data_IF_173320891714
#
_entry.id   IF_173320891714
#
_cell.length_a   1.000
_cell.length_b   1.000
_cell.length_c   1.000
_cell.angle_alpha   90.00
_cell.angle_beta   90.00
_cell.angle_gamma   90.00
#
_symmetry.space_group_name_H-M   'P 1'
#
loop_
_entity.id
_entity.type
_entity.pdbx_description
1 polymer ?
#
# COMPACT_ATOMS: atom_id res chain seq x y z
N UNK A 1 -18.07 -11.41 9.81
CA UNK A 1 -18.36 -11.74 8.58
C UNK A 1 -17.18 -11.05 7.78
N UNK A 2 -16.95 -11.26 6.51
CA UNK A 2 -16.12 -10.56 5.62
C UNK A 2 -16.43 -9.40 5.58
N UNK A 3 -15.81 -8.28 5.36
CA UNK A 3 -16.11 -6.85 5.38
C UNK A 3 -14.92 -5.97 5.09
N UNK A 4 -15.08 -4.60 5.25
CA UNK A 4 -13.86 -3.80 4.95
C UNK A 4 -12.41 -3.85 6.20
N UNK A 5 -11.50 -4.10 5.82
CA UNK A 5 -10.31 -3.73 7.12
C UNK A 5 -9.98 -2.77 7.03
N UNK A 6 -9.95 -1.53 7.85
CA UNK A 6 -9.14 -0.42 8.32
C UNK A 6 -8.37 -0.73 8.75
N UNK A 7 -7.24 -0.02 8.53
CA UNK A 7 -5.57 -0.11 9.51
C UNK A 7 -5.22 1.21 9.53
N UNK A 8 -4.59 1.52 10.15
CA UNK A 8 -4.02 2.51 11.31
C UNK A 8 -2.87 2.42 11.57
N UNK A 9 -1.04 2.58 10.59
CA UNK A 9 -0.34 2.09 10.84
C UNK A 9 0.19 3.29 11.81
N UNK A 10 1.66 3.42 11.62
CA UNK A 10 2.62 4.26 12.54
C UNK A 10 2.04 5.51 11.81
N UNK A 11 0.97 6.35 12.67
CA UNK A 11 0.19 7.89 12.43
C UNK A 11 1.09 8.55 13.31
N UNK A 12 2.59 8.43 14.31
CA UNK A 12 2.84 9.24 15.08
C UNK A 12 3.69 10.62 14.06
N UNK A 13 4.06 10.35 13.39
CA UNK A 13 4.77 11.62 12.08
C UNK A 13 3.94 11.91 11.22
N UNK A 14 2.54 11.74 10.63
CA UNK A 14 1.99 11.97 9.81
C UNK A 14 1.15 13.80 9.81
N UNK A 15 2.02 14.48 9.54
CA UNK A 15 1.69 15.75 9.67
C UNK A 15 0.00 16.08 9.62
N UNK A 16 -0.82 17.13 10.66
CA UNK A 16 -1.98 17.52 10.64
C UNK A 16 -2.97 17.47 9.65
N UNK A 17 -2.56 17.31 8.26
CA UNK A 17 -3.10 18.13 6.99
C UNK A 17 -4.36 17.14 6.77
N UNK A 18 -4.03 15.89 6.84
CA UNK A 18 -5.05 14.55 7.00
C UNK A 18 -6.06 14.26 8.11
N UNK A 19 -6.24 14.62 8.99
CA UNK A 19 -7.01 14.87 9.92
C UNK A 19 -8.89 14.78 9.30
N UNK A 20 -8.79 15.34 8.24
CA UNK A 20 -10.04 15.53 7.49
C UNK A 20 -10.16 14.21 6.97
N UNK A 21 -9.13 13.64 6.60
CA UNK A 21 -9.19 11.65 5.68
C UNK A 21 -9.37 11.04 6.87
N UNK A 22 -8.67 11.02 7.77
CA UNK A 22 -8.63 9.81 9.07
C UNK A 22 -9.89 10.28 9.79
N UNK A 23 -10.57 10.91 9.24
CA UNK A 23 -11.70 11.56 10.19
C UNK A 23 -13.41 10.92 8.92
N UNK A 24 -12.93 11.11 7.59
CA UNK A 24 -14.01 10.45 7.05
C UNK A 24 -14.38 8.97 6.63
N UNK A 25 -12.78 8.31 7.01
CA UNK A 25 -12.36 6.73 6.81
C UNK A 25 -13.04 5.85 8.11
N UNK A 26 -12.83 6.91 9.44
CA UNK A 26 -12.86 6.57 11.10
C UNK A 26 -14.17 5.88 10.44
N UNK A 27 -15.73 6.36 10.01
CA UNK A 27 -16.81 6.24 9.98
C UNK A 27 -17.66 4.76 9.18
N UNK A 28 -16.33 4.16 8.34
CA UNK A 28 -17.05 3.35 7.37
C UNK A 28 -17.10 2.23 8.08
N UNK A 29 -18.12 1.56 8.64
CA UNK A 29 -18.47 0.19 9.43
C UNK A 29 -17.40 -0.91 8.42
N UNK A 30 -16.51 -1.34 9.08
CA UNK A 30 -15.23 -2.38 9.18
C UNK A 30 -14.82 -2.88 10.08
N UNK A 31 -14.15 -3.31 10.07
CA UNK A 31 -12.54 -4.04 11.32
C UNK A 31 -11.25 -3.26 11.58
N UNK A 32 -11.28 -2.40 12.72
CA UNK A 32 -10.69 -1.65 12.47
C UNK A 32 -9.34 -1.87 13.51
N UNK A 33 -7.86 -1.94 12.78
CA UNK A 33 -6.10 -2.22 13.72
C UNK A 33 -6.18 -1.22 13.79
N UNK A 34 -5.67 -0.98 14.94
CA UNK A 34 -4.55 0.54 15.10
C UNK A 34 -3.27 0.09 16.21
N UNK A 35 -2.21 0.75 14.57
CA UNK A 35 -0.90 -0.56 15.30
C UNK A 35 -0.60 -1.64 15.33
N UNK A 36 -1.04 -2.46 14.37
CA UNK A 36 -1.18 -3.98 14.41
C UNK A 36 0.08 -4.99 14.39
N UNK A 37 0.36 -5.77 14.62
CA UNK A 37 1.70 -6.57 14.15
C UNK A 37 1.55 -6.84 12.70
N UNK A 38 2.65 -7.56 12.39
CA UNK A 38 2.88 -7.90 10.81
C UNK A 38 1.86 -9.63 10.78
N UNK A 39 1.49 -9.79 11.96
CA UNK A 39 0.96 -11.51 11.89
C UNK A 39 -0.88 -11.00 12.12
N UNK A 40 -0.93 -10.34 13.01
CA UNK A 40 -2.90 -9.53 12.92
C UNK A 40 -2.70 -9.23 11.82
N UNK A 41 -2.10 -8.44 11.24
CA UNK A 41 -2.45 -7.78 9.80
C UNK A 41 -1.87 -8.94 8.45
N UNK A 42 -1.55 -9.78 8.83
CA UNK A 42 -1.65 -10.76 7.88
C UNK A 42 -2.65 -11.69 7.91
N UNK A 43 -3.38 -12.33 9.21
CA UNK A 43 -4.49 -12.78 9.51
C UNK A 43 -5.95 -12.14 9.00
N UNK A 44 -5.67 -10.75 9.25
CA UNK A 44 -7.39 -9.69 8.77
C UNK A 44 -6.87 -9.35 7.14
N UNK A 45 -5.93 -9.72 6.83
CA UNK A 45 -5.89 -9.80 5.42
C UNK A 45 -6.56 -10.92 4.54
N UNK A 46 -6.38 -11.78 5.40
CA UNK A 46 -7.22 -13.20 4.99
C UNK A 46 -8.35 -13.80 4.90
N UNK A 47 -9.62 -12.22 5.85
CA UNK A 47 -10.55 -12.66 6.65
C UNK A 47 -11.53 -11.55 6.01
N UNK A 48 -10.54 -10.24 5.04
CA UNK A 48 -10.33 -9.41 4.59
C UNK A 48 -11.53 -9.49 2.77
N UNK A 49 -12.69 -8.43 2.90
CA UNK A 49 -13.40 -8.31 1.40
C UNK A 49 -12.66 -6.92 0.81
N UNK A 50 -12.50 -5.92 1.55
CA UNK A 50 -12.20 -4.67 1.04
C UNK A 50 -10.73 -4.35 2.22
N UNK A 51 -9.41 -3.73 1.84
CA UNK A 51 -8.59 -2.76 2.43
C UNK A 51 -8.67 -1.74 2.62
N UNK A 52 -7.88 -1.38 3.22
CA UNK A 52 -7.52 0.29 3.73
C UNK A 52 -6.72 0.42 4.73
N UNK A 53 -5.54 0.86 4.01
CA UNK A 53 -4.18 1.28 5.16
C UNK A 53 -4.24 2.72 5.11
N UNK A 54 -4.04 3.66 6.13
CA UNK A 54 -3.42 5.05 6.69
C UNK A 54 -1.73 4.54 7.35
N UNK A 55 -1.20 5.26 6.53
CA UNK A 55 0.40 5.59 7.71
C UNK A 55 1.27 5.66 7.13
N UNK A 56 2.78 5.05 7.37
CA UNK A 56 4.25 5.66 6.94
C UNK A 56 4.36 4.29 5.56
N UNK A 57 5.06 4.72 4.58
CA UNK A 57 5.75 3.59 4.32
C UNK A 57 6.99 4.18 3.29
N UNK A 58 7.58 3.37 3.24
CA UNK A 58 9.22 3.72 2.74
C UNK A 58 9.23 3.13 1.19
N UNK A 59 10.33 3.19 0.92
CA UNK A 59 10.93 3.04 -0.80
C UNK A 59 10.99 1.75 -0.81
N UNK A 60 11.06 0.86 -0.35
CA UNK A 60 11.25 -0.54 -0.44
C UNK A 60 9.74 -0.96 -0.65
N UNK A 61 8.86 -0.48 -0.10
CA UNK A 61 7.17 -0.68 -0.42
C UNK A 61 6.61 -0.95 1.02
N UNK A 62 7.56 -1.12 2.22
CA UNK A 62 6.77 -1.35 3.55
C UNK A 62 5.65 -0.37 4.14
N UNK A 63 5.14 -1.19 5.02
CA UNK A 63 4.17 -0.61 5.51
C UNK A 63 4.56 -0.44 6.90
N UNK A 64 4.39 0.83 7.97
CA UNK A 64 4.84 1.20 9.12
C UNK A 64 3.77 0.78 9.96
N UNK A 65 3.31 -0.49 10.56
CA UNK A 65 2.65 -0.79 11.75
C UNK A 65 2.67 -0.44 13.04
N UNK A 66 3.63 0.17 13.08
CA UNK A 66 4.08 0.92 14.84
C UNK A 66 5.08 -0.22 15.97
N UNK A 67 5.67 0.52 16.72
CA UNK A 67 6.39 0.60 17.47
C UNK A 67 7.83 -0.82 16.94
N UNK A 68 7.67 -0.11 15.78
CA UNK A 68 9.25 -0.53 14.92
C UNK A 68 8.91 -1.69 13.71
N UNK A 69 7.17 -2.28 14.10
CA UNK A 69 7.01 -3.32 13.35
C UNK A 69 7.06 -3.05 11.66
N UNK A 70 7.18 -3.42 10.95
CA UNK A 70 6.91 -3.17 9.06
C UNK A 70 6.17 -4.17 8.82
N UNK A 71 5.22 -4.18 7.74
CA UNK A 71 4.77 -5.05 6.78
C UNK A 71 5.33 -5.16 5.77
N UNK A 72 6.29 -6.04 5.27
CA UNK A 72 7.14 -5.80 3.99
C UNK A 72 6.16 -6.53 2.92
N UNK A 73 6.48 -6.57 1.28
CA UNK A 73 6.79 -7.20 0.59
C UNK A 73 6.32 -8.98 0.59
N UNK A 74 7.28 -9.19 1.05
CA UNK A 74 7.61 -10.62 1.60
C UNK A 74 6.43 -11.13 2.08
N UNK A 75 5.43 -10.09 3.36
CA UNK A 75 4.36 -10.68 4.22
C UNK A 75 3.20 -10.21 3.08
N UNK A 76 3.35 -9.55 1.97
CA UNK A 76 2.39 -9.65 1.33
C UNK A 76 2.38 -10.68 0.29
N UNK A 77 3.97 -11.39 0.55
CA UNK A 77 3.92 -12.60 -1.14
C UNK A 77 3.13 -13.80 -0.09
N UNK A 78 3.53 -13.55 1.10
CA UNK A 78 3.01 -14.91 1.98
C UNK A 78 1.71 -14.50 1.77
N UNK A 79 0.70 -13.63 1.86
CA UNK A 79 -0.97 -13.03 1.75
C UNK A 79 -1.22 -13.99 0.81
N UNK A 80 -0.65 -13.38 -0.53
CA UNK A 80 -0.70 -13.72 -1.44
C UNK A 80 -0.99 -15.60 -1.71
N UNK A 81 -0.32 -16.19 -1.35
CA UNK A 81 0.47 -17.83 -1.31
C UNK A 81 -1.12 -18.15 -0.35
N UNK A 82 -1.21 -17.85 0.55
CA UNK A 82 -1.74 -18.14 1.53
C UNK A 82 -2.96 -18.07 0.85
N UNK A 83 -3.64 -16.88 0.68
CA UNK A 83 -5.46 -16.53 -0.17
C UNK A 83 -5.54 -17.64 -1.19
N UNK A 84 -4.16 -18.32 -1.47
CA UNK A 84 -4.69 -18.96 -2.50
C UNK A 84 -4.61 -20.48 -2.70
N UNK A 85 -3.80 -20.67 -1.56
CA UNK A 85 -4.05 -22.23 -0.87
C UNK A 85 -5.52 -22.16 -0.26
N UNK A 86 -5.95 -21.51 0.22
CA UNK A 86 -7.49 -21.70 0.89
C UNK A 86 -8.71 -21.08 -0.12
N UNK A 87 -8.14 -21.34 -1.37
CA UNK A 87 -9.11 -21.07 -2.14
C UNK A 87 -9.80 -19.38 -2.04
N UNK A 88 -9.27 -18.32 -1.61
CA UNK A 88 -10.10 -17.20 -1.28
C UNK A 88 -10.16 -16.39 -2.46
N UNK A 89 -10.96 -15.67 -2.32
CA UNK A 89 -10.91 -14.44 -3.89
C UNK A 89 -10.14 -13.69 -3.86
N UNK A 90 -10.14 -13.19 -4.68
CA UNK A 90 -9.48 -11.26 -4.05
C UNK A 90 -9.96 -10.43 -3.51
N UNK A 91 -9.22 -9.51 -2.44
CA UNK A 91 -9.99 -8.14 -2.51
C UNK A 91 -10.23 -7.22 -3.42
N UNK A 92 -12.01 -6.89 -3.20
CA UNK A 92 -12.48 -6.09 -4.02
C UNK A 92 -11.91 -5.07 -4.15
N UNK A 93 -11.31 -4.65 -3.17
CA UNK A 93 -10.06 -3.23 -3.44
C UNK A 93 -8.82 -3.14 -2.38
N UNK A 94 -7.90 -2.89 -2.70
CA UNK A 94 -6.90 -2.30 -1.87
C UNK A 94 -6.80 -1.01 -2.04
N UNK A 95 -6.47 -0.35 -0.82
CA UNK A 95 -6.58 1.22 -0.85
C UNK A 95 -5.05 1.59 0.31
N UNK A 96 -4.32 2.21 -0.29
CA UNK A 96 -2.87 2.18 0.32
C UNK A 96 -2.36 3.51 0.61
N UNK A 97 -2.87 3.97 1.59
CA UNK A 97 -2.29 5.21 2.13
C UNK A 97 -1.15 5.40 2.58
N UNK A 98 0.12 4.91 2.12
CA UNK A 98 1.29 5.01 2.41
C UNK A 98 2.05 5.58 1.25
N UNK A 99 3.35 6.22 1.54
CA UNK A 99 4.26 6.89 0.60
C UNK A 99 5.08 5.57 -0.01
N UNK A 100 5.05 5.96 -1.27
CA UNK A 100 5.91 5.24 -2.11
C UNK A 100 4.91 3.54 -2.60
N UNK A 101 4.16 3.12 -1.65
CA UNK A 101 3.43 2.26 -2.18
C UNK A 101 3.18 1.64 -3.62
N UNK A 102 2.99 2.36 -4.12
CA UNK A 102 2.90 2.42 -5.82
C UNK A 102 4.31 2.88 -6.60
N UNK A 103 5.61 2.94 -5.79
CA UNK A 103 6.40 3.40 -6.87
C UNK A 103 7.35 2.80 -7.75
N UNK A 104 7.02 1.47 -7.91
CA UNK A 104 7.81 0.07 -8.82
C UNK A 104 6.22 -0.32 -9.50
N UNK A 105 6.50 -0.93 -10.07
CA UNK A 105 5.48 -1.94 -10.89
C UNK A 105 5.33 -3.34 -10.01
N UNK A 106 6.73 -3.75 -9.60
CA UNK A 106 6.56 -4.47 -8.58
C UNK A 106 5.88 -4.71 -7.66
N UNK A 107 5.51 -3.52 -7.15
CA UNK A 107 4.81 -3.25 -5.57
C UNK A 107 3.11 -3.76 -5.88
N UNK A 108 3.32 -3.05 -7.30
CA UNK A 108 1.72 -2.97 -7.47
C UNK A 108 1.00 -4.16 -8.06
N UNK A 109 2.26 -4.50 -9.17
CA UNK A 109 1.59 -5.77 -9.14
C UNK A 109 1.23 -7.27 -8.55
N UNK A 110 2.37 -6.78 -7.15
CA UNK A 110 1.66 -8.01 -5.89
C UNK A 110 0.27 -7.44 -5.17
N UNK A 111 -0.02 -6.41 -5.03
CA UNK A 111 -0.96 -6.22 -4.47
C UNK A 111 -2.10 -6.43 -5.56
N UNK A 112 -2.02 -6.16 -6.56
CA UNK A 112 -2.62 -6.92 -7.67
C UNK A 112 -2.98 -7.90 -8.09
N UNK A 113 -2.21 -8.89 -6.97
CA UNK A 113 -2.63 -10.74 -7.33
C UNK A 113 -3.45 -10.40 -5.59
N UNK A 114 -3.31 -9.86 -4.76
CA UNK A 114 -4.85 -10.05 -3.42
C UNK A 114 -5.87 -9.08 -3.61
N UNK A 115 -5.96 -8.10 -4.68
CA UNK A 115 -6.64 -7.29 -5.02
C UNK A 115 -7.43 -7.26 -6.84
N UNK A 116 -8.49 -6.61 -6.73
CA UNK A 116 -8.86 -6.57 -8.47
C UNK A 116 -8.81 -4.97 -8.54
N UNK A 117 -8.74 -4.01 -7.70
CA UNK A 117 -8.49 -2.79 -7.41
C UNK A 117 -7.37 -2.25 -6.65
N UNK A 118 -6.66 -1.44 -7.27
CA UNK A 118 -5.29 -0.83 -6.09
C UNK A 118 -5.40 0.95 -6.25
N UNK A 119 -5.39 1.39 -4.87
CA UNK A 119 -5.21 2.70 -4.82
C UNK A 119 -4.02 2.83 -4.13
N UNK A 120 -2.82 3.89 -4.52
CA UNK A 120 -1.99 3.47 -4.02
C UNK A 120 -1.18 5.13 -4.47
N UNK A 121 -0.07 5.29 -3.59
CA UNK A 121 1.20 6.62 -3.98
C UNK A 121 2.02 6.48 -4.56
N UNK A 122 2.71 7.06 -6.13
CA UNK A 122 4.04 6.52 -7.03
C UNK A 122 5.09 7.38 -5.92
N UNK A 123 4.71 8.10 -5.29
CA UNK A 123 6.11 8.86 -4.52
C UNK A 123 5.21 9.50 -2.94
N UNK A 124 5.63 10.01 -2.07
CA UNK A 124 5.18 10.63 -0.65
C UNK A 124 3.79 10.93 -1.14
N UNK A 125 3.04 10.79 -0.04
CA UNK A 125 1.64 10.89 0.14
C UNK A 125 1.66 12.45 0.11
N UNK A 126 2.53 13.83 0.42
CA UNK A 126 2.40 15.11 0.27
C UNK A 126 3.82 15.59 0.68
N UNK A 127 4.12 16.58 -0.12
CA UNK A 127 5.25 17.13 0.52
C UNK A 127 5.40 18.50 0.68
N UNK A 128 6.15 19.43 2.41
CA UNK A 128 5.49 20.63 2.95
C UNK A 128 6.07 21.33 1.45
N UNK A 129 6.97 21.28 0.46
CA UNK A 129 7.48 21.58 -0.21
C UNK A 129 7.95 21.25 -1.51
N UNK A 130 7.27 22.29 -2.95
CA UNK A 130 6.20 22.73 -2.73
C UNK A 130 5.18 21.75 -1.70
N UNK A 131 4.44 22.65 -1.23
CA UNK A 131 2.98 22.42 -0.56
C UNK A 131 2.24 21.56 -1.66
N UNK A 132 1.90 20.34 -1.63
CA UNK A 132 1.21 19.04 -2.56
C UNK A 132 0.79 18.19 -2.19
N UNK A 133 -0.11 17.47 -2.29
CA UNK A 133 -0.59 16.01 -2.11
C UNK A 133 -0.57 15.47 -3.71
N UNK A 134 0.34 14.24 -3.36
CA UNK A 134 0.22 13.66 -4.27
C UNK A 134 -0.91 12.99 -5.24
N UNK A 135 -0.87 12.81 -6.10
CA UNK A 135 -2.51 12.65 -6.63
C UNK A 135 -2.36 10.77 -6.64
N UNK A 136 -3.18 9.98 -5.76
CA UNK A 136 -3.80 8.96 -5.75
C UNK A 136 -3.79 8.07 -7.03
N UNK A 137 -3.15 6.92 -7.41
CA UNK A 137 -3.08 6.24 -8.81
C UNK A 137 -4.05 4.82 -8.75
N UNK A 138 -5.14 4.96 -9.57
CA UNK A 138 -5.42 3.66 -9.71
C UNK A 138 -5.29 2.80 -11.23
N UNK A 139 -5.16 1.82 -10.33
CA UNK A 139 -4.67 0.25 -10.76
C UNK A 139 -5.70 -0.46 -11.17
N UNK A 140 -5.93 -1.40 -12.49
CA UNK A 140 -6.61 -2.34 -12.39
C UNK A 140 -6.15 -4.04 -13.35
N UNK A 141 -4.95 -3.88 -13.61
CA UNK A 141 -4.10 -4.56 -14.09
C UNK A 141 -2.71 -4.47 -14.14
N UNK A 142 -2.29 -5.62 -14.11
CA UNK A 142 -0.63 -5.69 -14.04
C UNK A 142 -0.24 -4.75 -14.88
N UNK A 143 1.14 -4.30 -14.53
CA UNK A 143 1.82 -2.75 -15.02
C UNK A 143 3.23 -4.01 -15.69
N UNK A 144 3.21 -4.09 -16.99
CA UNK A 144 4.49 -4.18 -17.68
C UNK A 144 5.80 -3.46 -16.93
N UNK A 145 7.29 -4.11 -16.41
CA UNK A 145 7.86 -3.84 -15.99
C UNK A 145 8.89 -3.14 -16.94
N UNK A 146 8.39 -1.81 -17.07
CA UNK A 146 9.07 -0.54 -18.01
C UNK A 146 9.97 -0.04 -17.32
N UNK A 147 11.66 -0.54 -17.17
CA UNK A 147 12.56 0.09 -16.88
C UNK A 147 12.96 1.56 -17.15
N UNK A 148 12.20 2.13 -18.00
CA UNK A 148 12.07 3.66 -18.76
C UNK A 148 11.61 4.45 -17.25
N UNK A 149 10.51 3.64 -17.02
CA UNK A 149 9.85 5.03 -16.21
C UNK A 149 10.52 4.91 -14.62
N UNK A 150 11.55 4.11 -14.42
CA UNK A 150 12.41 5.06 -13.83
C UNK A 150 13.01 6.46 -14.28
N UNK A 151 12.48 7.42 -13.77
CA UNK A 151 12.71 8.46 -14.00
C UNK A 151 13.99 9.40 -14.87
N UNK A 152 13.80 10.02 -14.99
CA UNK A 152 15.31 10.78 -16.14
C UNK A 152 16.40 10.06 -15.78
N UNK A 153 16.62 10.32 -13.86
CA UNK A 153 17.63 9.73 -13.48
C UNK A 153 18.57 8.23 -14.03
N UNK A 154 17.61 7.62 -14.26
CA UNK A 154 17.39 5.98 -14.48
C UNK A 154 18.66 5.70 -15.77
N UNK A 155 17.95 6.73 -16.70
CA UNK A 155 18.11 6.81 -18.14
C UNK A 155 20.41 7.03 -18.21
N UNK A 156 20.55 7.97 -17.27
CA UNK A 156 21.54 8.31 -17.14
C UNK A 156 22.62 7.74 -16.93
N UNK A 157 21.80 6.48 -15.83
CA UNK A 157 23.25 5.42 -15.03
C UNK A 157 22.98 4.24 -16.32
N UNK A 158 23.08 3.98 -16.88
CA UNK A 158 22.75 2.79 -18.00
C UNK A 158 23.69 3.98 -19.15
N UNK A 159 24.82 3.93 -19.14
CA UNK A 159 26.32 4.44 -19.97
C UNK A 159 25.86 3.59 -21.45
N UNK A 160 26.14 3.58 -22.81
CA UNK A 160 25.93 3.54 -23.87
C UNK A 160 27.21 2.10 -23.72
N UNK A 161 26.14 1.11 -23.76
CA UNK A 161 26.76 -0.37 -23.96
C UNK A 161 27.50 -0.50 -25.10
N UNK A 162 28.95 -0.43 -25.50
CA UNK A 162 29.95 -1.08 -26.17
C UNK A 162 29.94 -2.19 -26.06
#
# INVERSE_FOLDING_TARGET
>A
MPGLLIVRGDEARVPFTDFAFGFTLGRRPGRLLVRPTTEELRQALLEADEFFFYGHGDKGGALHLGNGGYFRQSDLDWVIEERVRLGLPKLKLAEVRACYSGSKAEYVNRWLKVADVLHCFPNVTASPMPLFIHPMHTYRKEIEDDPGRGGFWSRLRRGPRS
#
